data_IF_246250150425
#
_entry.id   IF_246250150425
#
_cell.length_a   1.000
_cell.length_b   1.000
_cell.length_c   1.000
_cell.angle_alpha   90.00
_cell.angle_beta   90.00
_cell.angle_gamma   90.00
#
_symmetry.space_group_name_H-M   'P 1'
#
loop_
_entity.id
_entity.type
_entity.pdbx_description
1 polymer ?
#
# COMPACT_ATOMS: atom_id res chain seq x y z
N UNK A 1 25.64 10.78 51.98
CA UNK A 1 25.81 10.64 50.11
C UNK A 1 24.31 9.28 49.61
N UNK A 2 23.30 9.74 49.36
CA UNK A 2 22.54 8.92 49.20
C UNK A 2 22.70 8.08 47.95
N UNK A 3 22.65 6.25 48.83
CA UNK A 3 22.88 5.38 47.33
C UNK A 3 22.24 5.30 46.58
N UNK A 4 22.18 5.30 45.31
CA UNK A 4 21.71 5.38 44.06
C UNK A 4 21.05 4.02 44.32
N UNK A 5 19.98 3.28 44.20
CA UNK A 5 19.56 2.09 44.02
C UNK A 5 19.59 1.33 42.68
N UNK A 6 20.89 0.99 42.37
CA UNK A 6 21.43 1.21 40.61
C UNK A 6 20.57 -0.20 40.58
N UNK A 7 20.02 -1.17 40.92
CA UNK A 7 19.32 -2.33 40.73
C UNK A 7 18.02 -1.94 40.23
N UNK A 8 17.69 -0.69 41.25
CA UNK A 8 16.36 -0.32 40.65
C UNK A 8 15.93 0.29 39.43
N UNK A 9 17.36 1.06 38.90
CA UNK A 9 17.26 1.85 37.53
C UNK A 9 17.25 0.73 36.57
N UNK A 10 18.45 0.07 36.77
CA UNK A 10 17.90 -1.48 35.84
C UNK A 10 17.38 -1.72 35.38
N UNK A 11 16.31 -2.17 36.66
CA UNK A 11 15.51 -2.82 36.33
C UNK A 11 13.99 -2.13 35.99
N UNK A 12 14.08 -0.84 36.11
CA UNK A 12 13.51 0.34 35.24
C UNK A 12 13.97 0.15 33.86
N UNK A 13 14.93 0.15 33.35
CA UNK A 13 15.70 0.24 32.06
C UNK A 13 15.08 -0.94 31.09
N UNK A 14 14.89 -2.17 31.98
CA UNK A 14 14.84 -3.13 31.27
C UNK A 14 13.35 -3.34 30.85
N UNK A 15 12.26 -2.88 31.85
CA UNK A 15 10.78 -2.93 31.65
C UNK A 15 10.80 -1.99 30.36
N UNK A 16 11.02 -1.04 29.85
CA UNK A 16 11.11 -0.14 28.75
C UNK A 16 11.13 -0.26 27.93
N UNK A 17 12.02 -1.49 27.50
CA UNK A 17 11.79 -2.18 26.29
C UNK A 17 11.12 -2.67 25.79
N UNK A 18 9.96 -3.19 25.90
CA UNK A 18 9.00 -3.75 25.59
C UNK A 18 8.10 -3.03 24.49
N UNK A 19 8.63 -2.59 23.57
CA UNK A 19 7.86 -1.27 22.20
C UNK A 19 7.63 -2.70 21.30
N UNK A 20 6.20 -3.44 21.93
CA UNK A 20 5.83 -3.87 20.79
C UNK A 20 5.51 -3.33 19.44
N UNK A 21 6.73 -3.99 18.72
CA UNK A 21 6.64 -3.23 17.31
C UNK A 21 5.42 -3.71 16.75
N UNK A 22 4.49 -2.79 16.70
CA UNK A 22 3.02 -3.29 16.00
C UNK A 22 3.03 -2.70 14.86
N UNK A 23 2.68 -2.91 13.42
CA UNK A 23 3.12 -3.10 11.94
C UNK A 23 3.34 -4.07 11.29
N UNK A 24 3.82 -4.28 9.94
CA UNK A 24 4.63 -5.22 8.68
C UNK A 24 5.79 -4.56 8.54
N UNK A 25 6.39 -5.50 8.15
CA UNK A 25 7.63 -5.03 7.36
C UNK A 25 7.63 -5.51 5.96
N UNK A 26 7.14 -4.63 5.26
CA UNK A 26 7.44 -4.52 3.95
C UNK A 26 8.54 -4.68 3.38
N UNK A 27 8.82 -5.88 2.45
CA UNK A 27 10.21 -6.64 1.63
C UNK A 27 10.18 -5.54 -0.22
N UNK A 28 9.23 -5.86 -0.30
CA UNK A 28 9.06 -4.60 -1.92
C UNK A 28 7.63 -4.38 -1.75
N UNK A 29 6.66 -3.16 -2.93
CA UNK A 29 6.08 -2.95 -3.51
C UNK A 29 6.11 -1.89 -4.47
N UNK A 30 5.39 -2.82 -5.58
CA UNK A 30 5.69 -2.28 -7.20
C UNK A 30 4.04 -2.47 -7.45
N UNK A 31 4.44 -1.33 -8.54
CA UNK A 31 3.16 -1.19 -9.56
C UNK A 31 3.26 -1.52 -10.54
N UNK A 32 2.81 -2.44 -11.36
CA UNK A 32 3.06 -2.62 -12.91
C UNK A 32 2.00 -2.01 -13.99
N UNK A 33 2.02 -2.01 -15.15
CA UNK A 33 1.33 -1.69 -15.61
C UNK A 33 0.96 -2.95 -16.45
N UNK A 34 -0.10 -3.50 -16.76
CA UNK A 34 -0.45 -4.66 -17.13
C UNK A 34 -1.97 -5.04 -18.07
N UNK A 35 -1.74 -4.76 -19.65
CA UNK A 35 -2.63 -4.43 -20.46
C UNK A 35 -3.33 -2.65 -20.36
N UNK A 36 -4.81 -3.33 -19.92
CA UNK A 36 -6.02 -2.01 -19.58
C UNK A 36 -5.75 -1.75 -17.65
N UNK A 37 -5.35 -3.04 -17.44
CA UNK A 37 -4.48 -2.61 -15.64
C UNK A 37 -3.97 -2.38 -15.33
N UNK A 38 -4.00 -1.89 -13.58
CA UNK A 38 -2.76 -1.47 -13.28
C UNK A 38 -2.30 -2.95 -12.05
N UNK A 39 -1.37 -3.47 -11.73
CA UNK A 39 -1.31 -4.69 -10.83
C UNK A 39 -0.67 -4.05 -9.90
N UNK A 40 -0.73 -3.72 -8.64
CA UNK A 40 0.08 -3.91 -7.44
C UNK A 40 0.45 -4.92 -6.55
N UNK A 41 1.64 -5.12 -6.33
CA UNK A 41 2.64 -6.49 -5.71
C UNK A 41 3.13 -5.85 -4.69
N UNK A 42 3.06 -6.45 -3.56
CA UNK A 42 3.69 -6.36 -2.13
C UNK A 42 3.82 -7.33 -1.34
N UNK A 43 5.23 -7.77 -0.66
CA UNK A 43 5.33 -8.83 0.22
C UNK A 43 6.06 -8.50 1.65
N UNK A 44 4.95 -9.25 2.58
CA UNK A 44 5.28 -8.72 4.07
C UNK A 44 6.69 -10.11 4.68
N UNK A 45 7.71 -9.56 5.10
CA UNK A 45 8.26 -10.53 5.93
C UNK A 45 7.70 -10.71 6.96
N UNK A 46 7.36 -9.35 8.00
CA UNK A 46 6.44 -10.02 9.48
C UNK A 46 4.98 -9.02 9.08
N UNK A 47 4.14 -9.87 10.11
CA UNK A 47 3.07 -8.79 10.06
C UNK A 47 2.49 -9.13 11.71
N UNK A 48 3.23 -8.11 12.67
CA UNK A 48 2.73 -8.24 14.03
C UNK A 48 1.47 -6.88 14.73
N UNK A 49 0.17 -7.68 14.95
CA UNK A 49 -0.45 -6.71 14.75
C UNK A 49 -1.27 -6.05 13.68
N UNK A 50 -1.11 -6.22 13.03
CA UNK A 50 -1.52 -5.65 11.58
C UNK A 50 -3.05 -6.27 11.31
N UNK A 51 -3.89 -5.10 10.99
CA UNK A 51 -5.66 -5.58 10.15
C UNK A 51 -5.62 -5.84 8.92
N UNK A 52 -5.20 -4.71 8.18
CA UNK A 52 -5.31 -4.66 6.78
C UNK A 52 -4.61 -3.51 5.89
N UNK A 53 -4.11 -3.82 4.72
CA UNK A 53 -3.42 -2.71 4.01
C UNK A 53 -4.51 -1.77 3.13
N UNK A 54 -4.74 -0.53 3.40
CA UNK A 54 -5.10 -0.08 2.45
C UNK A 54 -4.30 0.58 1.47
N UNK A 55 -4.97 0.70 0.50
CA UNK A 55 -4.30 1.19 -1.09
C UNK A 55 -5.20 2.36 -1.22
N UNK A 56 -4.27 3.38 -1.72
CA UNK A 56 -4.46 4.54 -2.49
C UNK A 56 -3.84 4.84 -3.81
N UNK A 57 -4.61 5.76 -4.56
CA UNK A 57 -4.31 6.09 -5.31
C UNK A 57 -4.72 7.85 -5.56
N UNK A 58 -3.42 8.01 -6.84
CA UNK A 58 -3.63 9.55 -7.01
C UNK A 58 -2.71 9.87 -8.48
N UNK A 59 -3.04 11.53 -9.02
CA UNK A 59 -2.53 11.62 -9.81
C UNK A 59 -0.64 12.30 -9.60
N UNK A 60 -1.04 12.61 -8.34
CA UNK A 60 0.39 12.73 -7.54
C UNK A 60 0.43 12.39 -6.34
N UNK A 61 1.54 12.25 -4.84
CA UNK A 61 1.36 12.26 -3.65
C UNK A 61 0.73 12.42 -2.66
N UNK A 62 0.10 14.01 -3.33
CA UNK A 62 -0.35 14.90 -2.42
C UNK A 62 -2.12 14.86 -2.43
N UNK A 63 -2.88 14.12 -3.44
CA UNK A 63 -3.92 14.00 -4.15
C UNK A 63 -4.16 12.22 -4.15
N UNK A 64 -4.08 11.81 -2.86
CA UNK A 64 -4.16 10.35 -2.85
C UNK A 64 -6.18 9.71 -2.26
N UNK A 65 -6.34 9.03 -3.11
CA UNK A 65 -7.95 8.39 -2.49
C UNK A 65 -7.65 7.04 -2.56
N UNK A 66 -8.18 6.75 -1.01
CA UNK A 66 -8.43 4.81 -1.08
C UNK A 66 -9.38 4.42 -2.39
N UNK A 67 -8.31 3.25 -2.67
CA UNK A 67 -9.00 2.43 -3.81
C UNK A 67 -9.54 1.17 -3.30
N UNK A 68 -8.45 0.89 -2.25
CA UNK A 68 -9.59 -0.88 -1.74
C UNK A 68 -8.48 -0.87 0.02
N UNK A 69 -9.03 -2.27 0.69
CA UNK A 69 -8.54 -2.35 2.13
C UNK A 69 -8.59 -3.88 1.70
N UNK A 70 -7.03 -4.41 2.17
CA UNK A 70 -6.30 -5.82 1.98
C UNK A 70 -6.55 -6.53 3.36
N UNK A 71 -7.22 -7.35 3.70
CA UNK A 71 -6.98 -7.88 5.14
C UNK A 71 -5.43 -8.22 5.08
N UNK A 72 -5.04 -8.42 6.11
CA UNK A 72 -3.71 -8.91 6.46
C UNK A 72 -3.70 -10.54 6.60
N UNK A 73 -2.92 -11.60 6.24
CA UNK A 73 -2.70 -12.89 6.30
C UNK A 73 -1.64 -13.50 6.91
N UNK A 74 -1.11 -12.35 7.43
CA UNK A 74 0.07 -12.66 8.31
C UNK A 74 1.44 -12.77 7.57
N UNK A 75 2.29 -12.85 9.10
CA UNK A 75 3.84 -12.84 8.03
C UNK A 75 4.22 -13.81 6.79
N UNK A 76 5.32 -13.46 6.39
CA UNK A 76 5.64 -14.17 5.04
C UNK A 76 4.48 -14.15 3.80
N UNK A 77 3.82 -12.97 4.17
CA UNK A 77 2.38 -13.25 2.97
C UNK A 77 3.16 -12.46 1.49
N UNK A 78 2.61 -12.82 0.55
CA UNK A 78 2.76 -12.19 -0.88
C UNK A 78 1.17 -11.96 -1.06
N UNK A 79 0.85 -10.07 -1.16
CA UNK A 79 -0.47 -9.58 -2.04
C UNK A 79 -0.60 -9.29 -2.94
N UNK A 80 -1.44 -9.02 -4.06
CA UNK A 80 -1.71 -8.49 -5.13
C UNK A 80 -2.96 -7.81 -5.51
N UNK A 81 -3.48 -6.64 -5.66
CA UNK A 81 -4.24 -6.25 -6.24
C UNK A 81 -4.29 -5.60 -7.29
N UNK A 82 -5.49 -5.89 -8.24
CA UNK A 82 -5.64 -5.21 -9.36
C UNK A 82 -6.92 -3.87 -9.63
N UNK A 83 -5.84 -2.90 -10.09
CA UNK A 83 -6.83 -1.46 -10.15
C UNK A 83 -7.39 -1.84 -11.56
N UNK A 84 -8.79 -2.13 -11.39
CA UNK A 84 -9.56 -2.23 -13.14
C UNK A 84 -9.78 -0.91 -13.08
N UNK A 85 -9.64 0.44 -12.39
CA UNK A 85 -10.33 1.35 -12.89
C UNK A 85 -9.43 2.79 -13.37
N UNK A 86 -8.04 2.14 -13.68
CA UNK A 86 -7.11 3.12 -14.12
C UNK A 86 -7.27 3.45 -15.52
N UNK A 87 -8.15 2.42 -16.62
CA UNK A 87 -8.47 3.48 -17.25
C UNK A 87 -8.93 3.98 -17.84
N UNK A 88 -9.93 4.01 -17.06
CA UNK A 88 -10.91 5.30 -17.02
C UNK A 88 -10.12 6.49 -17.17
N UNK A 89 -9.15 7.13 -15.84
CA UNK A 89 -8.67 8.21 -16.00
C UNK A 89 -7.48 8.32 -17.19
N UNK A 90 -8.02 9.66 -17.39
CA UNK A 90 -7.02 10.02 -18.74
C UNK A 90 -5.34 10.22 -18.20
N UNK A 91 -4.97 9.84 -17.28
CA UNK A 91 -3.75 10.11 -16.95
C UNK A 91 -2.55 9.00 -17.26
N UNK A 92 -1.91 9.28 -17.78
CA UNK A 92 -0.50 8.47 -18.12
C UNK A 92 0.28 7.78 -16.58
N UNK A 93 0.42 8.46 -16.24
CA UNK A 93 1.17 8.61 -15.05
C UNK A 93 0.27 8.72 -12.90
N UNK A 94 -0.02 7.21 -12.48
CA UNK A 94 -0.20 7.07 -11.18
C UNK A 94 0.83 6.87 -9.95
N UNK A 95 0.41 7.86 -9.02
CA UNK A 95 1.17 7.34 -7.86
C UNK A 95 0.06 6.47 -6.91
N UNK A 96 0.59 5.22 -6.17
CA UNK A 96 0.11 4.71 -5.65
C UNK A 96 0.75 4.94 -4.50
N UNK A 97 -0.10 4.17 -3.11
CA UNK A 97 0.52 4.53 -1.87
C UNK A 97 -0.17 2.95 -1.03
N UNK A 98 0.56 2.61 -0.42
CA UNK A 98 0.46 1.50 0.59
C UNK A 98 0.32 2.03 2.14
N UNK A 99 -0.56 1.84 2.86
CA UNK A 99 -0.69 2.22 4.57
C UNK A 99 -1.18 0.93 5.06
N UNK A 100 -0.29 0.88 6.20
CA UNK A 100 -0.34 -0.37 7.10
C UNK A 100 -1.47 0.30 8.53
N UNK A 101 -2.87 -0.60 8.68
CA UNK A 101 -3.95 -0.22 9.63
C UNK A 101 -3.89 -1.77 10.66
N UNK A 102 -3.13 -1.19 11.55
CA UNK A 102 -3.00 -1.83 12.99
C UNK A 102 -4.36 -2.10 13.06
N UNK A 103 -4.52 -3.56 14.24
CA UNK A 103 -5.92 -3.85 14.97
C UNK A 103 -6.41 -2.56 15.87
N UNK A 104 -5.76 -1.87 16.41
CA UNK A 104 -6.01 -0.30 17.32
C UNK A 104 -6.51 0.94 16.48
N UNK A 105 -6.06 0.47 15.06
CA UNK A 105 -6.26 1.61 13.96
C UNK A 105 -5.06 2.70 14.04
N UNK A 106 -4.19 2.32 14.74
CA UNK A 106 -2.96 3.01 14.22
C UNK A 106 -2.83 2.81 12.82
N UNK A 107 -2.34 4.14 11.72
CA UNK A 107 -2.19 3.87 10.57
C UNK A 107 -0.04 4.52 10.30
N UNK A 108 -0.03 3.60 9.49
CA UNK A 108 1.36 3.71 8.93
C UNK A 108 1.60 4.73 8.26
N UNK A 109 2.71 5.28 8.15
CA UNK A 109 3.08 6.11 6.30
C UNK A 109 2.90 5.74 5.50
N UNK A 110 2.89 6.10 5.05
CA UNK A 110 2.61 5.34 3.13
C UNK A 110 3.67 5.43 2.54
N UNK A 111 3.59 4.09 2.07
CA UNK A 111 4.91 3.92 1.18
C UNK A 111 4.63 3.93 -0.05
N UNK A 112 5.13 4.13 -1.36
CA UNK A 112 5.03 4.78 -2.75
C UNK A 112 5.08 3.76 -3.54
N UNK A 113 4.79 3.67 -4.44
CA UNK A 113 5.13 2.91 -5.94
C UNK A 113 4.28 3.98 -6.83
N UNK A 114 4.96 4.34 -8.12
CA UNK A 114 4.47 5.02 -9.07
C UNK A 114 4.90 4.11 -10.18
N UNK A 115 3.72 4.37 -11.32
CA UNK A 115 3.53 3.72 -12.71
C UNK A 115 3.42 4.35 -13.80
N UNK A 116 3.62 4.37 -14.86
CA UNK A 116 3.48 5.00 -15.80
C UNK A 116 2.44 4.09 -17.05
N UNK A 117 1.04 4.04 -17.35
CA UNK A 117 -0.05 3.89 -17.79
C UNK A 117 0.13 4.38 -19.10
N UNK A 118 0.93 3.91 -19.83
CA UNK A 118 0.64 4.21 -21.43
C UNK A 118 -1.00 3.38 -21.96
N UNK A 119 -1.98 4.19 -21.77
CA UNK A 119 -3.50 3.80 -21.99
C UNK A 119 -3.37 2.85 -23.56
N UNK A 120 -4.05 1.97 -23.07
CA UNK A 120 -4.35 0.74 -24.47
C UNK A 120 -4.33 1.22 -25.20
N UNK A 121 -3.75 0.59 -26.48
CA UNK A 121 -3.67 1.00 -28.06
C UNK A 121 -5.10 1.79 -28.29
N UNK A 122 -4.93 3.14 -28.68
CA UNK A 122 -5.92 3.67 -29.32
C UNK A 122 -6.74 3.28 -30.33
N UNK A 123 -6.37 2.22 -30.72
CA UNK A 123 -7.26 1.44 -31.94
C UNK A 123 -8.57 1.07 -30.85
N UNK A 124 -8.63 0.09 -29.79
CA UNK A 124 -9.41 -0.14 -28.99
C UNK A 124 -10.56 0.66 -28.82
N UNK A 125 -10.28 1.82 -28.09
CA UNK A 125 -10.89 3.46 -28.22
C UNK A 125 -11.91 3.61 -29.24
N UNK A 126 -11.33 3.71 -30.27
CA UNK A 126 -12.18 3.65 -31.82
C UNK A 126 -12.96 3.13 -32.95
N UNK A 127 -12.29 1.76 -32.22
CA UNK A 127 -13.62 0.90 -32.74
C UNK A 127 -15.04 0.55 -32.01
N UNK A 128 -15.54 1.19 -31.09
CA UNK A 128 -16.39 1.36 -30.11
C UNK A 128 -17.15 2.60 -30.98
N UNK A 129 -16.72 3.76 -30.89
CA UNK A 129 -17.09 4.69 -31.75
C UNK A 129 -17.78 4.55 -33.37
N UNK A 130 -16.62 4.17 -33.81
CA UNK A 130 -17.25 3.64 -35.49
C UNK A 130 -18.03 2.78 -35.28
N UNK A 131 -18.53 1.86 -34.87
CA UNK A 131 -19.28 1.07 -34.32
C UNK A 131 -20.44 1.76 -34.18
N UNK A 132 -20.69 2.72 -33.44
CA UNK A 132 -21.58 3.85 -33.38
C UNK A 132 -21.85 4.23 -34.14
N UNK A 133 -21.67 4.72 -35.23
CA UNK A 133 -21.94 5.31 -36.57
C UNK A 133 -22.32 4.98 -37.38
N UNK A 134 -22.56 3.27 -37.67
CA UNK A 134 -23.04 2.53 -38.63
C UNK A 134 -24.72 1.88 -37.99
N UNK A 135 -25.24 2.54 -37.34
CA UNK A 135 -26.66 2.36 -36.54
C UNK A 135 -27.78 2.71 -36.91
#
# INVERSE_FOLDING_TARGET
>A
MKKFNLIGILSFLLILQIVLFAGAFIQFFHASSSGDNIVLTWQTSDETNVKEFEVLRGADKDHLAKIASILAKGSNSVYSFTDENAYKTNDSFYAYALVIIDKDGTRSEPMFAFVTHNGVSSVKRTWGSIKALFR
#
